data_IF_926375029716
#
_entry.id   IF_926375029716
#
_cell.length_a   1.000
_cell.length_b   1.000
_cell.length_c   1.000
_cell.angle_alpha   90.00
_cell.angle_beta   90.00
_cell.angle_gamma   90.00
#
_symmetry.space_group_name_H-M   'P 1'
#
loop_
_entity.id
_entity.type
_entity.pdbx_description
1 polymer ?
#
# COMPACT_ATOMS: atom_id res chain seq x y z
N UNK A 1 11.86 6.14 -20.42
CA UNK A 1 10.70 6.36 -19.23
C UNK A 1 10.40 5.81 -17.94
N UNK A 2 10.96 6.82 -16.79
CA UNK A 2 10.95 6.69 -15.72
C UNK A 2 9.59 6.38 -15.29
N UNK A 3 8.82 5.29 -15.06
CA UNK A 3 7.26 5.33 -14.50
C UNK A 3 7.24 6.54 -13.50
N UNK A 4 6.75 7.40 -13.86
CA UNK A 4 6.27 8.61 -12.87
C UNK A 4 6.36 7.98 -11.18
N UNK A 5 7.18 7.68 -10.66
CA UNK A 5 6.80 7.00 -8.92
C UNK A 5 5.46 8.54 -8.27
N UNK A 6 5.90 9.33 -8.75
CA UNK A 6 5.11 10.53 -8.54
C UNK A 6 3.95 10.52 -8.35
N UNK A 7 3.61 9.85 -10.00
CA UNK A 7 2.00 9.75 -10.44
C UNK A 7 1.42 8.46 -9.75
N UNK A 8 2.77 7.23 -9.88
CA UNK A 8 1.96 6.11 -9.04
C UNK A 8 1.38 6.46 -7.68
N UNK A 9 2.31 7.33 -7.21
CA UNK A 9 2.33 7.50 -5.37
C UNK A 9 1.05 7.95 -5.32
N UNK A 10 0.58 9.07 -6.00
CA UNK A 10 -0.59 9.70 -6.01
C UNK A 10 -1.81 8.85 -6.54
N UNK A 11 -1.93 8.31 -7.41
CA UNK A 11 -3.13 6.90 -7.42
C UNK A 11 -3.19 6.06 -6.38
N UNK A 12 -2.05 6.06 -5.74
CA UNK A 12 -2.24 5.14 -4.78
C UNK A 12 -2.46 5.29 -3.00
N UNK A 13 -2.29 6.79 -3.30
CA UNK A 13 -2.46 7.41 -2.15
C UNK A 13 -4.09 7.99 -1.91
N UNK A 14 -4.45 8.74 -3.07
CA UNK A 14 -5.96 8.52 -3.80
C UNK A 14 -6.70 7.48 -3.54
N UNK A 15 -6.28 6.43 -3.92
CA UNK A 15 -6.86 5.02 -3.90
C UNK A 15 -7.27 4.53 -2.59
N UNK A 16 -6.21 4.61 -1.89
CA UNK A 16 -6.26 4.39 -0.13
C UNK A 16 -7.05 5.49 0.16
N UNK A 17 -7.50 6.64 0.19
CA UNK A 17 -7.80 7.77 0.67
C UNK A 17 -9.65 7.59 0.08
N UNK A 18 -9.25 7.51 -0.95
CA UNK A 18 -10.96 7.17 -1.17
C UNK A 18 -11.62 5.78 -0.37
N UNK A 19 -10.87 5.21 -0.51
CA UNK A 19 -11.35 3.54 0.42
C UNK A 19 -10.83 3.90 1.69
N UNK A 20 -10.69 4.84 2.41
CA UNK A 20 -9.80 4.85 3.63
C UNK A 20 -11.26 4.76 4.68
N UNK A 21 -12.51 5.45 3.99
CA UNK A 21 -13.28 5.15 4.64
C UNK A 21 -14.22 3.74 4.96
N UNK A 22 -13.68 2.76 3.96
CA UNK A 22 -14.32 1.13 4.50
C UNK A 22 -13.11 0.28 4.97
N UNK A 23 -12.12 0.54 4.04
CA UNK A 23 -10.81 -0.59 4.55
C UNK A 23 -9.48 0.45 4.86
N UNK A 24 -8.59 0.29 5.52
CA UNK A 24 -7.37 0.70 6.17
C UNK A 24 -6.35 -0.15 5.66
N UNK A 25 -6.58 -1.58 4.90
CA UNK A 25 -5.40 -2.43 4.61
C UNK A 25 -5.95 -3.14 2.96
N UNK A 26 -4.89 -2.93 2.18
CA UNK A 26 -4.96 -3.23 0.71
C UNK A 26 -3.94 -4.32 0.51
N UNK A 27 -4.42 -5.25 -0.56
CA UNK A 27 -3.24 -6.04 -1.13
C UNK A 27 -2.27 -5.39 -2.07
N UNK A 28 -1.57 -6.07 -2.27
CA UNK A 28 -0.60 -5.64 -3.33
C UNK A 28 -0.97 -5.78 -4.55
N UNK A 29 -2.08 -6.86 -4.96
CA UNK A 29 -2.30 -6.61 -5.94
C UNK A 29 -3.59 -5.98 -6.66
N UNK A 30 -4.16 -5.48 -5.76
CA UNK A 30 -5.07 -3.93 -5.52
C UNK A 30 -4.00 -2.39 -5.70
N UNK A 31 -3.33 -2.99 -5.09
CA UNK A 31 -2.18 -1.67 -5.24
C UNK A 31 -1.69 -1.48 -6.56
N UNK A 32 -0.79 -2.61 -7.20
CA UNK A 32 -0.51 -2.30 -8.27
C UNK A 32 -1.34 -2.43 -9.63
N UNK A 33 -2.87 -2.66 -9.22
CA UNK A 33 -3.39 -2.48 -10.10
C UNK A 33 -4.37 -0.97 -10.34
N UNK A 34 -4.07 -0.27 -9.41
CA UNK A 34 -4.29 1.37 -8.85
C UNK A 34 -3.80 2.30 -9.46
N UNK A 35 -2.51 1.44 -9.57
CA UNK A 35 -1.27 2.38 -10.52
C UNK A 35 -1.03 1.98 -12.07
N UNK A 36 -1.72 1.01 -12.36
CA UNK A 36 -1.72 0.65 -13.42
C UNK A 36 -0.67 -0.18 -13.70
N UNK A 37 0.45 -0.28 -13.09
CA UNK A 37 1.77 -0.75 -13.71
C UNK A 37 1.70 -2.43 -13.33
N UNK A 38 3.04 -2.45 -13.94
CA UNK A 38 3.63 -4.12 -13.92
C UNK A 38 3.49 -4.60 -12.60
N UNK A 39 3.95 -5.66 -12.16
CA UNK A 39 3.93 -6.35 -10.59
C UNK A 39 5.38 -5.46 -9.93
N UNK A 40 6.55 -6.07 -11.14
CA UNK A 40 8.02 -5.55 -10.95
C UNK A 40 8.26 -4.22 -10.31
N UNK A 41 7.11 -3.03 -10.97
CA UNK A 41 7.28 -1.87 -10.74
C UNK A 41 6.58 -1.50 -9.30
N UNK A 42 5.39 -1.63 -9.63
CA UNK A 42 4.66 -1.73 -8.42
C UNK A 42 5.27 -2.16 -7.08
N UNK A 43 5.71 -3.64 -7.45
CA UNK A 43 6.84 -3.39 -5.69
C UNK A 43 7.70 -2.95 -5.40
N UNK A 44 8.96 -2.12 -6.32
CA UNK A 44 9.90 -1.22 -6.25
C UNK A 44 9.23 0.35 -5.87
N UNK A 45 8.05 0.65 -5.96
CA UNK A 45 6.99 1.75 -5.92
C UNK A 45 6.75 1.64 -4.22
N UNK A 46 6.25 0.23 -4.16
CA UNK A 46 5.50 0.25 -3.11
C UNK A 46 6.65 -0.09 -1.87
N UNK A 47 7.65 -0.82 -1.90
CA UNK A 47 8.80 -0.76 -0.56
C UNK A 47 9.20 0.37 -0.77
N UNK A 48 9.43 1.37 -1.69
CA UNK A 48 10.08 2.96 -1.62
C UNK A 48 9.32 3.38 -0.52
N UNK A 49 7.93 3.35 -0.84
CA UNK A 49 6.80 4.12 -0.44
C UNK A 49 6.69 3.40 1.56
N UNK A 50 7.55 1.70 1.96
CA UNK A 50 7.01 1.54 2.60
C UNK A 50 8.83 2.61 3.54
N UNK A 51 9.44 2.28 3.06
CA UNK A 51 11.11 2.70 3.42
C UNK A 51 10.81 4.44 3.97
N UNK A 52 9.68 4.80 2.93
CA UNK A 52 9.28 6.70 3.00
C UNK A 52 9.02 6.69 4.32
N UNK A 53 8.04 5.50 4.76
CA UNK A 53 7.15 5.54 5.86
C UNK A 53 5.87 6.16 5.47
N UNK A 54 5.31 6.30 4.27
CA UNK A 54 4.14 6.81 4.02
C UNK A 54 3.03 5.17 4.26
N UNK A 55 3.55 4.19 3.44
CA UNK A 55 2.96 2.82 3.92
C UNK A 55 3.44 2.26 4.82
N UNK A 56 2.39 0.91 5.28
CA UNK A 56 3.24 0.55 6.37
C UNK A 56 2.73 -0.91 5.87
N UNK A 57 3.54 -1.98 5.81
CA UNK A 57 3.41 -3.00 5.24
C UNK A 57 2.98 -4.44 6.36
N UNK A 58 2.22 -5.03 6.12
CA UNK A 58 1.41 -6.05 7.01
C UNK A 58 1.82 -7.35 6.02
N UNK A 59 2.26 -8.41 6.80
CA UNK A 59 2.33 -9.95 6.41
C UNK A 59 0.60 -10.48 6.84
N UNK A 60 -0.16 -11.20 6.03
CA UNK A 60 -0.84 -11.46 5.90
C UNK A 60 -1.61 -12.96 5.38
N UNK A 61 -0.40 -13.97 6.49
CA UNK A 61 -0.22 -15.18 5.65
C UNK A 61 0.45 -15.57 4.20
N UNK A 62 -0.30 -16.10 3.47
CA UNK A 62 0.27 -16.38 1.94
C UNK A 62 0.47 -14.89 1.24
N UNK A 63 -0.10 -13.73 1.67
CA UNK A 63 0.06 -12.21 0.99
C UNK A 63 0.46 -10.82 1.59
N UNK A 64 0.65 -10.15 0.67
CA UNK A 64 1.28 -8.68 1.65
C UNK A 64 0.28 -7.69 1.74
N UNK A 65 -0.43 -6.81 2.69
CA UNK A 65 -0.64 -6.29 2.80
C UNK A 65 -0.43 -4.69 3.20
N UNK A 66 -1.01 -3.33 2.56
CA UNK A 66 -0.46 -2.27 2.84
C UNK A 66 -1.36 -1.43 2.98
N UNK A 67 -0.84 -0.34 3.75
CA UNK A 67 -1.98 0.72 3.94
C UNK A 67 -1.18 1.99 4.67
N UNK A 68 -2.10 3.64 4.63
CA UNK A 68 -1.21 4.55 4.84
C UNK A 68 -1.22 4.70 6.30
N UNK A 69 0.15 4.67 6.16
CA UNK A 69 0.83 5.18 8.01
C UNK A 69 -0.05 6.21 8.63
N UNK A 70 -0.66 5.90 9.67
CA UNK A 70 -1.54 6.90 10.26
C UNK A 70 -2.88 6.51 10.08
N UNK A 71 -3.12 6.20 9.20
CA UNK A 71 -4.68 6.17 8.59
C UNK A 71 -5.62 4.90 9.40
N UNK A 72 -4.65 3.93 9.57
CA UNK A 72 -4.81 2.56 10.68
C UNK A 72 -5.07 3.47 12.12
N UNK A 73 -6.20 3.76 12.46
CA UNK A 73 -6.56 3.05 13.86
C UNK A 73 -5.69 1.90 14.30
N UNK A 74 -4.18 2.10 15.23
CA UNK A 74 -3.74 1.04 15.70
C UNK A 74 -4.55 0.26 16.03
N UNK A 75 -5.62 -0.61 15.33
CA UNK A 75 -5.95 -1.95 16.28
C UNK A 75 -4.54 -3.01 16.80
N UNK A 76 -4.23 -2.78 17.94
CA UNK A 76 -3.92 -3.76 18.84
C UNK A 76 -4.81 -4.97 18.26
N UNK A 77 -4.07 -5.82 18.41
CA UNK A 77 -4.26 -7.46 17.59
C UNK A 77 -3.46 -7.13 16.03
N UNK A 78 -2.48 -7.84 15.50
CA UNK A 78 -1.65 -9.13 15.60
C UNK A 78 -0.32 -9.06 16.12
N UNK A 79 0.01 -9.37 17.13
CA UNK A 79 1.37 -9.94 17.79
C UNK A 79 0.78 -11.19 18.50
N UNK A 80 1.68 -12.02 18.50
CA UNK A 80 0.39 -13.23 19.77
C UNK A 80 -0.54 -13.55 19.50
N UNK A 81 -1.27 -15.12 18.73
CA UNK A 81 -0.09 -16.11 18.92
C UNK A 81 -0.14 -17.19 17.66
#
# INVERSE_FOLDING_TARGET
MALDYEECKQKVLDGIEKKSKSKSKFYFSDLAKMMDAKPREAKKIVTQMVEEGILVFWSSGSTSMYGLKGAGKQSAAEHEE
#
